data_IF_552049933027
#
_entry.id   IF_552049933027
#
_cell.length_a   1.000
_cell.length_b   1.000
_cell.length_c   1.000
_cell.angle_alpha   90.00
_cell.angle_beta   90.00
_cell.angle_gamma   90.00
#
_symmetry.space_group_name_H-M   'P 1'
#
loop_
_entity.id
_entity.type
_entity.pdbx_description
1 polymer ?
#
# COMPACT_ATOMS: atom_id res chain seq x y z
N UNK A 1 38.77 49.82 58.70
CA UNK A 1 38.82 48.69 58.81
C UNK A 1 37.85 47.69 59.45
N UNK A 2 36.93 47.22 58.88
CA UNK A 2 36.73 46.50 57.53
C UNK A 2 35.29 46.55 57.66
N UNK A 3 34.64 47.47 56.56
CA UNK A 3 32.97 47.29 56.20
C UNK A 3 32.79 46.40 54.90
N UNK A 4 31.49 46.16 55.64
CA UNK A 4 31.17 44.46 54.94
C UNK A 4 31.23 44.39 53.66
N UNK A 5 31.24 43.18 52.51
CA UNK A 5 30.94 42.71 51.27
C UNK A 5 28.96 42.30 51.91
N UNK A 6 28.07 42.89 50.90
CA UNK A 6 26.78 41.87 50.80
C UNK A 6 26.81 41.85 49.42
N UNK A 7 26.94 40.25 49.02
CA UNK A 7 26.69 40.09 47.28
C UNK A 7 25.05 39.16 47.36
N UNK A 8 24.77 40.30 46.99
CA UNK A 8 22.89 40.10 46.61
C UNK A 8 23.13 38.95 44.94
N UNK A 9 22.70 37.69 45.79
CA UNK A 9 22.66 36.63 44.73
C UNK A 9 21.50 36.64 44.03
N UNK A 10 20.77 37.31 42.79
CA UNK A 10 19.65 37.24 41.92
C UNK A 10 19.44 35.86 41.82
N UNK A 11 18.68 35.11 42.15
CA UNK A 11 18.43 34.21 41.32
C UNK A 11 17.23 34.02 40.22
N UNK A 12 17.74 33.99 38.91
CA UNK A 12 16.60 33.69 38.14
C UNK A 12 16.20 32.38 37.79
N UNK A 13 14.83 32.40 38.39
CA UNK A 13 13.69 31.64 38.14
C UNK A 13 13.78 31.21 36.90
N UNK A 14 14.04 30.32 35.54
CA UNK A 14 14.05 30.07 34.48
C UNK A 14 12.61 28.88 34.20
N UNK A 15 11.48 30.20 34.02
CA UNK A 15 9.83 28.95 33.76
C UNK A 15 10.05 28.12 32.30
N UNK A 16 10.55 27.00 32.61
CA UNK A 16 10.47 25.78 31.20
C UNK A 16 9.28 25.81 31.04
N UNK A 17 8.83 26.89 30.06
CA UNK A 17 7.65 26.38 29.08
C UNK A 17 7.64 24.90 28.74
N UNK A 18 7.00 24.12 29.09
CA UNK A 18 6.68 23.04 28.02
C UNK A 18 5.89 23.64 26.38
N UNK A 19 6.57 23.37 25.73
CA UNK A 19 5.73 23.32 24.35
C UNK A 19 5.49 22.34 23.92
N UNK A 20 3.90 21.80 24.47
CA UNK A 20 3.40 20.87 23.46
C UNK A 20 3.65 20.75 22.24
N UNK A 21 4.16 19.87 21.31
CA UNK A 21 4.87 19.57 20.07
C UNK A 21 3.13 19.52 19.67
N UNK A 22 2.68 20.52 18.96
CA UNK A 22 1.24 20.03 18.41
C UNK A 22 1.64 18.73 17.00
N UNK A 23 1.08 17.86 17.14
CA UNK A 23 0.69 16.67 16.28
C UNK A 23 0.26 17.13 14.99
N UNK A 24 1.25 17.68 14.17
CA UNK A 24 0.88 18.23 12.76
C UNK A 24 0.31 17.31 11.87
N UNK A 25 -1.02 16.96 11.94
CA UNK A 25 -1.48 15.77 10.97
C UNK A 25 -0.25 15.98 9.49
N UNK A 26 -0.18 15.01 9.50
CA UNK A 26 0.89 15.24 8.44
C UNK A 26 0.46 15.07 7.22
N UNK A 27 0.67 15.50 5.97
CA UNK A 27 -0.40 15.96 4.88
C UNK A 27 0.24 14.66 3.92
N UNK A 28 -1.18 13.96 3.75
CA UNK A 28 -1.22 12.78 3.38
C UNK A 28 -0.94 13.02 1.83
N UNK A 29 0.32 13.39 1.40
CA UNK A 29 1.01 12.97 -0.05
C UNK A 29 2.15 12.15 0.38
N UNK A 30 2.80 12.04 -0.69
CA UNK A 30 3.99 11.26 -1.30
C UNK A 30 4.61 11.65 -2.69
N UNK A 31 5.44 11.55 -2.89
CA UNK A 31 6.33 11.71 -3.96
C UNK A 31 7.68 10.85 -4.24
N UNK A 32 7.38 9.90 -5.42
CA UNK A 32 8.62 8.82 -5.46
C UNK A 32 8.98 8.67 -6.97
N UNK A 33 9.95 7.86 -7.63
CA UNK A 33 10.32 7.20 -8.41
C UNK A 33 9.47 5.77 -9.41
N UNK A 34 8.88 5.86 -10.03
CA UNK A 34 8.45 4.54 -10.54
C UNK A 34 8.82 4.20 -12.29
N UNK A 35 9.50 3.13 -12.17
CA UNK A 35 10.01 3.22 -13.85
C UNK A 35 10.38 4.52 -14.32
N UNK A 36 10.93 5.20 -13.71
CA UNK A 36 12.02 6.18 -14.10
C UNK A 36 11.27 7.53 -14.09
N UNK A 37 10.24 7.60 -13.71
CA UNK A 37 9.05 8.45 -13.62
C UNK A 37 8.47 9.34 -12.29
N UNK A 38 8.51 10.75 -12.25
CA UNK A 38 8.01 11.12 -10.66
C UNK A 38 6.27 11.00 -10.27
N UNK A 39 6.24 9.95 -9.63
CA UNK A 39 4.51 10.10 -9.04
C UNK A 39 4.55 10.76 -8.10
N UNK A 40 3.59 11.51 -7.87
CA UNK A 40 2.92 12.10 -6.96
C UNK A 40 1.65 11.55 -6.30
N UNK A 41 1.65 11.46 -5.37
CA UNK A 41 -0.10 11.25 -4.71
C UNK A 41 0.03 12.21 -3.64
N UNK A 42 -1.60 12.39 -3.72
CA UNK A 42 -1.96 13.64 -2.99
C UNK A 42 -3.69 13.44 -2.60
N UNK A 43 -3.99 13.96 -2.21
CA UNK A 43 -5.37 14.10 -1.49
C UNK A 43 -6.24 14.97 -2.14
N UNK A 44 -6.85 15.15 -3.64
CA UNK A 44 -7.85 16.35 -3.66
C UNK A 44 -9.25 15.99 -3.39
N UNK A 45 -9.79 16.95 -2.43
CA UNK A 45 -11.10 16.57 -2.13
C UNK A 45 -11.78 17.13 -3.06
N UNK A 46 -12.02 17.71 -4.00
CA UNK A 46 -12.67 18.79 -4.85
C UNK A 46 -13.45 17.54 -5.35
N UNK A 47 -13.01 16.18 -6.11
CA UNK A 47 -13.39 15.52 -7.28
C UNK A 47 -13.81 14.00 -6.50
N UNK A 48 -13.47 13.95 -5.36
CA UNK A 48 -13.11 12.46 -4.61
C UNK A 48 -15.04 11.69 -4.55
N UNK A 49 -15.80 12.24 -4.62
CA UNK A 49 -17.14 12.13 -4.17
C UNK A 49 -17.71 11.16 -5.51
N UNK A 50 -17.21 11.93 -6.71
CA UNK A 50 -17.86 11.30 -8.20
C UNK A 50 -17.14 10.06 -8.54
N UNK A 51 -15.82 10.19 -8.31
CA UNK A 51 -14.58 8.78 -8.50
C UNK A 51 -14.41 8.19 -7.87
N UNK A 52 -15.34 8.29 -6.43
CA UNK A 52 -15.51 6.92 -5.90
C UNK A 52 -16.44 6.32 -5.62
N UNK A 53 -17.62 7.25 -6.57
CA UNK A 53 -18.66 6.12 -7.34
C UNK A 53 -18.03 5.24 -7.92
N UNK A 54 -17.52 5.22 -8.85
CA UNK A 54 -17.22 4.53 -9.89
C UNK A 54 -16.08 3.08 -9.40
N UNK A 55 -16.07 3.44 -8.02
CA UNK A 55 -15.40 2.38 -7.40
C UNK A 55 -16.33 1.02 -6.18
N UNK A 56 -17.54 2.04 -6.63
CA UNK A 56 -18.49 1.29 -5.46
C UNK A 56 -19.59 0.63 -6.57
N UNK A 57 -19.27 0.25 -7.22
CA UNK A 57 -20.02 -0.67 -8.41
C UNK A 57 -19.13 -1.79 -8.88
N UNK A 58 -18.39 -1.85 -8.31
CA UNK A 58 -17.16 -3.37 -8.74
C UNK A 58 -18.17 -4.30 -8.39
N UNK A 59 -18.12 -5.17 -9.50
CA UNK A 59 -19.14 -6.87 -9.59
C UNK A 59 -18.52 -7.05 -8.74
N UNK A 60 -19.25 -7.60 -7.84
CA UNK A 60 -18.79 -8.76 -6.62
C UNK A 60 -18.19 -9.69 -6.24
N UNK A 61 -16.77 -9.70 -7.15
CA UNK A 61 -16.27 -11.15 -7.59
C UNK A 61 -16.82 -12.31 -6.42
N UNK A 62 -16.82 -12.22 -5.48
CA UNK A 62 -17.13 -12.83 -4.54
C UNK A 62 -18.61 -12.97 -3.95
N UNK A 63 -19.50 -12.59 -4.81
CA UNK A 63 -21.38 -12.99 -5.15
C UNK A 63 -21.86 -12.53 -4.24
N UNK A 64 -21.77 -10.88 -3.73
CA UNK A 64 -22.96 -10.08 -3.60
C UNK A 64 -23.38 -10.31 -1.80
N UNK A 65 -22.36 -10.82 -1.31
CA UNK A 65 -22.79 -10.73 0.11
C UNK A 65 -21.24 -10.97 1.10
N UNK A 66 -20.40 -11.02 0.55
CA UNK A 66 -19.43 -11.02 0.94
C UNK A 66 -18.61 -9.79 1.90
N UNK A 67 -17.97 -9.80 2.44
CA UNK A 67 -17.34 -8.92 3.52
C UNK A 67 -15.64 -9.23 3.51
N UNK A 68 -15.17 -8.97 3.09
CA UNK A 68 -13.40 -9.48 2.90
C UNK A 68 -12.67 -9.35 4.10
N UNK A 69 -12.13 -10.21 5.10
CA UNK A 69 -11.59 -10.13 6.18
C UNK A 69 -10.84 -9.67 6.32
N UNK A 70 -10.08 -8.35 7.35
CA UNK A 70 -9.61 -7.91 7.85
C UNK A 70 -7.69 -8.51 7.47
N UNK A 71 -7.83 -9.89 7.78
CA UNK A 71 -6.68 -10.32 7.40
C UNK A 71 -6.43 -11.61 6.22
N UNK A 72 -5.94 -11.40 5.17
CA UNK A 72 -5.81 -12.43 3.82
C UNK A 72 -5.26 -13.93 4.29
N UNK A 73 -3.94 -13.49 5.11
CA UNK A 73 -3.74 -15.04 5.65
C UNK A 73 -2.87 -14.94 7.01
N UNK A 74 -2.77 -16.23 7.62
CA UNK A 74 -1.43 -16.06 8.64
C UNK A 74 -0.31 -15.32 8.05
N UNK A 75 0.38 -15.01 8.91
CA UNK A 75 1.55 -14.03 8.11
C UNK A 75 1.30 -12.60 7.20
N UNK A 76 0.32 -12.34 6.73
CA UNK A 76 0.52 -11.54 6.19
C UNK A 76 0.56 -10.37 6.59
N UNK A 77 0.90 -9.03 6.62
CA UNK A 77 0.68 -7.90 7.01
C UNK A 77 -0.50 -7.31 6.20
N UNK A 78 -1.86 -6.50 6.86
CA UNK A 78 -2.45 -5.67 6.32
C UNK A 78 -1.88 -4.47 6.58
N UNK A 79 -2.49 -3.36 5.77
CA UNK A 79 -1.99 -1.72 6.10
C UNK A 79 -2.93 -1.16 5.73
N UNK A 80 -2.93 -0.06 6.83
CA UNK A 80 -3.83 1.26 6.28
C UNK A 80 -3.03 2.44 5.26
N UNK A 81 -3.84 3.24 5.28
CA UNK A 81 -3.48 4.28 3.89
C UNK A 81 -2.24 4.90 4.02
N UNK A 82 -2.04 4.96 5.42
CA UNK A 82 -0.64 5.77 5.42
C UNK A 82 0.65 4.53 5.36
N UNK A 83 0.24 3.75 5.65
CA UNK A 83 1.91 2.59 5.72
C UNK A 83 1.58 2.10 4.25
N UNK A 84 -0.07 2.29 3.05
CA UNK A 84 0.50 2.33 1.62
C UNK A 84 1.43 3.14 1.13
N UNK A 85 0.88 4.72 1.40
CA UNK A 85 2.33 6.15 1.04
C UNK A 85 3.82 5.49 1.71
N UNK A 86 3.62 5.20 2.83
CA UNK A 86 5.14 4.55 3.04
C UNK A 86 5.81 3.45 1.97
N UNK A 87 4.57 2.50 1.85
CA UNK A 87 5.79 1.18 1.09
C UNK A 87 5.67 2.07 -0.20
N UNK A 88 4.78 2.74 -0.71
CA UNK A 88 5.27 3.55 -2.34
C UNK A 88 6.64 4.50 -2.21
N UNK A 89 6.63 5.03 -1.10
CA UNK A 89 7.89 6.22 -1.50
C UNK A 89 8.71 5.36 -1.04
N UNK A 90 8.81 4.54 -0.13
CA UNK A 90 9.95 3.89 0.78
C UNK A 90 10.68 2.51 -0.48
N UNK A 91 9.73 1.23 -0.29
CA UNK A 91 10.09 -0.12 -0.62
C UNK A 91 9.74 -0.15 -2.11
N UNK A 92 8.81 0.38 -2.71
CA UNK A 92 8.67 0.85 -4.57
C UNK A 92 9.92 1.45 -5.00
N UNK A 93 9.92 2.54 -4.64
CA UNK A 93 10.68 3.70 -4.64
C UNK A 93 12.38 3.14 -4.72
N UNK A 94 12.88 1.69 -3.85
CA UNK A 94 13.65 1.28 -3.66
C UNK A 94 14.00 0.14 -4.38
N UNK A 95 13.04 -0.18 -5.17
CA UNK A 95 12.88 -1.05 -6.30
C UNK A 95 12.67 -2.54 -5.36
N UNK A 96 12.37 -2.25 -3.81
CA UNK A 96 12.56 -3.77 -3.36
C UNK A 96 10.85 -4.00 -3.20
N UNK A 97 10.07 -3.09 -3.06
CA UNK A 97 8.65 -3.64 -2.89
C UNK A 97 7.65 -3.24 -4.39
N UNK A 98 6.36 -4.06 -4.50
CA UNK A 98 6.04 -4.19 -5.75
C UNK A 98 4.66 -3.72 -5.36
N UNK A 99 3.75 -2.66 -5.54
CA UNK A 99 2.17 -2.70 -5.22
C UNK A 99 1.41 -2.91 -6.25
N UNK A 100 0.84 -4.25 -6.26
CA UNK A 100 0.18 -5.14 -6.90
C UNK A 100 -1.31 -4.66 -7.02
N UNK A 101 -2.46 -4.98 -8.17
CA UNK A 101 -3.38 -4.44 -8.63
C UNK A 101 -4.10 -6.18 -9.20
N UNK A 102 -4.59 -6.24 -8.16
CA UNK A 102 -5.03 -7.92 -8.37
C UNK A 102 -6.68 -7.88 -9.12
N UNK A 103 -6.87 -6.99 -9.20
CA UNK A 103 -8.40 -7.00 -10.10
C UNK A 103 -8.09 -6.97 -11.91
N UNK A 104 -9.16 -7.56 -12.63
CA UNK A 104 -9.15 -7.85 -14.08
C UNK A 104 -8.56 -6.49 -14.39
N UNK A 105 -8.50 -6.92 -16.15
CA UNK A 105 -7.92 -5.16 -16.69
C UNK A 105 -9.56 -4.57 -16.80
N UNK A 106 -10.33 -4.78 -16.88
CA UNK A 106 -11.31 -4.43 -17.09
C UNK A 106 -11.78 -3.36 -15.90
N UNK A 107 -11.46 -3.47 -14.54
CA UNK A 107 -11.99 -3.34 -13.64
C UNK A 107 -10.88 -2.02 -13.34
N UNK A 108 -9.61 -2.19 -13.15
CA UNK A 108 -8.33 -1.72 -13.10
C UNK A 108 -8.37 -0.38 -14.30
N UNK A 109 -9.21 -0.52 -15.58
CA UNK A 109 -8.96 0.42 -16.47
C UNK A 109 -10.13 1.71 -16.20
N UNK A 110 -10.85 1.47 -15.31
CA UNK A 110 -11.76 2.35 -14.68
C UNK A 110 -10.97 3.30 -13.77
N UNK A 111 -9.44 3.01 -13.48
CA UNK A 111 -8.40 3.99 -12.62
C UNK A 111 -8.01 3.00 -11.35
N UNK A 112 -6.66 3.33 -11.19
CA UNK A 112 -5.78 2.21 -10.41
C UNK A 112 -5.12 3.23 -9.57
N UNK A 113 -4.15 2.58 -8.20
CA UNK A 113 -3.58 3.12 -7.58
C UNK A 113 -2.07 4.04 -7.97
N UNK A 114 -1.97 4.75 -8.36
CA UNK A 114 -0.41 5.37 -8.96
C UNK A 114 0.47 4.58 -8.59
N UNK A 115 1.98 4.29 -9.09
CA UNK A 115 2.91 3.14 -8.72
C UNK A 115 2.62 1.77 -8.61
N UNK A 116 1.19 1.32 -9.21
CA UNK A 116 0.88 -0.51 -9.12
C UNK A 116 1.57 -0.82 -10.36
N UNK A 117 1.36 -1.90 -9.90
CA UNK A 117 1.19 -2.31 -11.49
C UNK A 117 0.14 -3.91 -11.59
N UNK A 118 -0.22 -4.67 -12.80
CA UNK A 118 -1.73 -5.25 -12.45
C UNK A 118 -1.06 -6.64 -12.50
N UNK A 119 -1.69 -7.64 -11.51
CA UNK A 119 -1.50 -9.07 -11.77
C UNK A 119 -3.02 -9.16 -11.41
N UNK A 120 -3.36 -9.72 -12.01
CA UNK A 120 -4.72 -9.86 -11.83
C UNK A 120 -5.22 -11.19 -11.39
N UNK A 121 -5.54 -12.11 -10.38
CA UNK A 121 -5.68 -12.87 -9.50
C UNK A 121 -6.06 -14.34 -10.09
N UNK A 122 -6.38 -14.68 -11.54
CA UNK A 122 -6.34 -15.83 -12.33
C UNK A 122 -4.94 -15.60 -12.80
N UNK A 123 -3.91 -14.99 -13.14
CA UNK A 123 -2.88 -15.33 -13.63
C UNK A 123 -1.82 -15.84 -12.49
N UNK A 124 -2.25 -16.13 -11.35
CA UNK A 124 -1.64 -17.11 -10.50
C UNK A 124 -2.48 -18.23 -10.40
N UNK A 125 -3.06 -18.54 -10.86
CA UNK A 125 -4.26 -19.75 -10.80
C UNK A 125 -3.29 -20.73 -11.03
N UNK A 126 -3.29 -22.02 -10.09
CA UNK A 126 -2.66 -23.45 -10.45
C UNK A 126 -2.84 -23.82 -11.73
N UNK A 127 -4.43 -23.53 -12.79
CA UNK A 127 -4.43 -24.01 -13.94
C UNK A 127 -3.61 -23.05 -14.72
N UNK A 128 -3.09 -22.24 -14.58
CA UNK A 128 -2.74 -21.16 -15.56
C UNK A 128 -1.11 -21.73 -16.09
N UNK A 129 -0.96 -21.93 -17.66
CA UNK A 129 -0.04 -22.68 -18.09
C UNK A 129 1.27 -21.76 -18.03
N UNK A 130 1.14 -20.26 -17.94
CA UNK A 130 2.19 -19.37 -17.33
C UNK A 130 2.35 -18.72 -16.58
N UNK A 131 1.67 -19.39 -15.15
CA UNK A 131 1.94 -19.10 -13.63
C UNK A 131 3.52 -19.18 -13.61
N UNK A 132 4.37 -20.52 -13.91
CA UNK A 132 6.19 -20.46 -13.68
C UNK A 132 6.34 -18.46 -14.30
N UNK A 133 6.42 -18.68 -15.53
CA UNK A 133 6.50 -17.54 -15.87
C UNK A 133 6.37 -16.20 -15.54
N UNK A 134 5.04 -16.05 -14.98
CA UNK A 134 4.96 -14.72 -14.43
C UNK A 134 5.40 -14.81 -12.80
N UNK A 135 5.75 -15.99 -12.41
CA UNK A 135 6.85 -16.32 -10.87
C UNK A 135 8.02 -15.62 -10.97
N UNK A 136 8.61 -15.80 -12.07
CA UNK A 136 9.94 -15.51 -12.42
C UNK A 136 9.94 -13.86 -12.27
N UNK A 137 8.92 -13.41 -13.42
CA UNK A 137 8.87 -12.11 -13.60
C UNK A 137 9.19 -11.22 -12.18
N UNK A 138 7.97 -11.74 -10.87
CA UNK A 138 7.99 -11.48 -9.70
C UNK A 138 9.36 -11.23 -8.87
N UNK A 139 10.60 -12.27 -9.44
CA UNK A 139 11.34 -12.64 -8.91
C UNK A 139 11.31 -13.53 -8.35
N UNK A 140 10.86 -14.69 -8.56
CA UNK A 140 11.10 -15.96 -8.39
C UNK A 140 12.37 -16.41 -8.51
N UNK A 141 13.10 -17.87 -8.23
CA UNK A 141 13.87 -19.08 -9.27
C UNK A 141 13.09 -20.20 -9.13
N UNK A 142 13.39 -20.53 -10.24
CA UNK A 142 12.76 -22.32 -10.55
C UNK A 142 14.08 -23.29 -10.08
N UNK A 143 14.58 -24.03 -9.44
CA UNK A 143 15.08 -25.37 -9.64
C UNK A 143 15.01 -26.92 -9.43
N UNK A 144 14.82 -27.57 -10.38
CA UNK A 144 14.17 -28.91 -10.54
C UNK A 144 12.15 -28.65 -10.41
N UNK A 145 11.96 -27.73 -10.63
CA UNK A 145 10.15 -27.36 -10.47
C UNK A 145 9.97 -26.81 -8.60
N UNK A 146 11.09 -26.45 -8.25
CA UNK A 146 10.34 -26.08 -6.53
C UNK A 146 10.95 -24.55 -7.39
N UNK A 147 10.28 -23.39 -6.75
CA UNK A 147 10.32 -21.84 -6.56
C UNK A 147 11.25 -21.13 -5.48
N UNK A 148 11.88 -20.62 -5.33
CA UNK A 148 12.58 -19.73 -4.43
C UNK A 148 12.59 -18.38 -4.50
N UNK A 149 12.25 -18.08 -3.28
CA UNK A 149 12.00 -16.55 -3.43
C UNK A 149 12.56 -15.63 -2.44
N UNK A 150 14.14 -15.89 -2.52
CA UNK A 150 14.94 -15.17 -1.44
C UNK A 150 15.90 -13.74 -2.17
N UNK A 151 14.91 -13.99 -3.25
CA UNK A 151 15.77 -12.49 -3.89
C UNK A 151 14.21 -11.99 -4.75
N UNK A 152 13.27 -12.23 -4.31
CA UNK A 152 11.99 -11.69 -4.99
C UNK A 152 11.59 -9.98 -4.33
N UNK A 153 10.80 -9.87 -4.55
CA UNK A 153 10.28 -8.37 -3.94
C UNK A 153 9.36 -8.21 -2.66
N UNK A 154 8.91 -7.90 -2.01
CA UNK A 154 7.45 -7.44 -0.95
C UNK A 154 6.73 -7.24 -1.87
N UNK A 155 5.53 -7.58 -1.71
CA UNK A 155 4.52 -7.71 -2.76
C UNK A 155 3.17 -7.20 -1.50
N UNK A 156 2.73 -5.70 -2.06
CA UNK A 156 1.59 -4.85 -1.26
C UNK A 156 0.34 -5.31 -2.32
N UNK A 157 -0.77 -6.16 -2.08
CA UNK A 157 -1.65 -6.53 -3.07
C UNK A 157 -2.95 -5.79 -2.20
N UNK A 158 -3.58 -5.04 -3.40
CA UNK A 158 -4.99 -4.66 -3.25
C UNK A 158 -6.12 -5.60 -4.86
N UNK A 159 -7.20 -4.52 -3.89
CA UNK A 159 -8.22 -5.08 -5.08
C UNK A 159 -9.14 -3.75 -5.12
N UNK A 160 -10.83 -4.15 -5.35
CA UNK A 160 -11.61 -2.98 -5.71
C UNK A 160 -11.86 -2.20 -4.08
N UNK A 161 -11.92 -3.32 -2.90
CA UNK A 161 -12.17 -2.94 -1.23
C UNK A 161 -12.73 -3.78 -0.45
N UNK A 162 -13.45 -3.43 0.45
CA UNK A 162 -14.36 -4.49 1.17
C UNK A 162 -15.13 -5.31 0.81
N UNK A 163 -15.70 -5.31 -0.29
CA UNK A 163 -16.60 -6.11 -1.21
C UNK A 163 -16.01 -6.71 -1.95
N UNK A 164 -14.55 -7.24 -2.35
CA UNK A 164 -13.92 -7.74 -3.31
C UNK A 164 -13.11 -8.85 -2.99
N UNK A 165 -13.00 -10.13 -3.49
CA UNK A 165 -12.24 -11.26 -3.08
C UNK A 165 -10.92 -11.41 -3.87
N UNK A 166 -10.62 -10.52 -4.75
CA UNK A 166 -9.43 -10.63 -5.86
C UNK A 166 -8.13 -10.82 -5.62
N UNK A 167 -7.76 -9.53 -4.38
CA UNK A 167 -6.63 -9.78 -3.28
C UNK A 167 -6.41 -11.10 -2.60
N UNK A 168 -7.09 -11.46 -2.33
CA UNK A 168 -7.04 -12.69 -1.32
C UNK A 168 -6.62 -14.10 -2.31
N UNK A 169 -7.47 -14.01 -3.52
CA UNK A 169 -7.09 -14.92 -4.37
C UNK A 169 -5.83 -15.14 -4.77
N UNK A 170 -5.57 -14.04 -4.98
CA UNK A 170 -4.15 -13.72 -5.66
C UNK A 170 -3.09 -13.89 -4.29
N UNK A 171 -3.25 -13.47 -3.15
CA UNK A 171 -2.53 -14.11 -2.27
C UNK A 171 -2.65 -15.32 -1.55
N UNK A 172 -3.63 -16.26 -1.42
CA UNK A 172 -3.70 -17.29 -1.77
C UNK A 172 -3.21 -18.39 -3.02
N UNK A 173 -3.20 -17.91 -4.04
CA UNK A 173 -2.43 -18.05 -5.19
C UNK A 173 -0.43 -18.17 -5.10
N UNK A 174 0.20 -17.11 -4.65
CA UNK A 174 0.77 -16.32 -3.88
C UNK A 174 1.76 -17.62 -3.10
N UNK A 175 1.03 -18.04 -1.87
CA UNK A 175 1.00 -18.87 -1.01
C UNK A 175 1.48 -20.46 -1.33
N UNK A 176 0.09 -20.28 -1.93
CA UNK A 176 0.17 -21.98 -2.92
C UNK A 176 1.27 -22.17 -3.84
N UNK A 177 1.86 -20.89 -4.26
CA UNK A 177 3.46 -20.99 -4.61
C UNK A 177 4.72 -21.10 -4.08
N UNK A 178 4.36 -21.32 -2.73
CA UNK A 178 5.38 -20.88 -1.91
C UNK A 178 5.88 -19.28 -1.25
N UNK A 179 5.09 -18.19 -2.16
CA UNK A 179 5.84 -16.83 -1.69
C UNK A 179 5.89 -16.41 -0.09
N UNK A 180 6.74 -16.53 0.52
CA UNK A 180 6.59 -16.26 1.72
C UNK A 180 5.78 -14.95 2.41
N UNK A 181 5.09 -15.46 3.45
CA UNK A 181 3.91 -14.61 4.00
C UNK A 181 4.23 -13.46 4.68
N UNK A 182 5.25 -13.09 5.21
CA UNK A 182 6.16 -12.03 5.78
C UNK A 182 6.48 -11.37 4.62
N UNK A 183 6.39 -11.36 2.96
CA UNK A 183 6.48 -10.84 1.84
C UNK A 183 5.22 -10.54 1.25
N UNK A 184 3.94 -10.73 2.05
CA UNK A 184 2.92 -10.32 1.63
C UNK A 184 2.33 -9.83 2.46
N UNK A 185 1.67 -8.52 1.70
CA UNK A 185 1.21 -7.37 2.10
C UNK A 185 -0.42 -7.31 1.82
N UNK A 186 -1.10 -6.91 2.32
CA UNK A 186 -2.58 -6.71 1.95
C UNK A 186 -3.15 -5.35 2.53
N UNK A 187 -3.64 -4.45 1.12
CA UNK A 187 -4.15 -3.51 1.34
C UNK A 187 -5.85 -3.81 1.19
N UNK A 188 -6.69 -3.55 2.52
CA UNK A 188 -7.91 -4.19 2.15
C UNK A 188 -8.97 -3.09 1.65
N UNK A 189 -8.40 -1.68 1.64
CA UNK A 189 -9.22 -0.74 1.71
C UNK A 189 -9.35 -0.51 -0.31
N UNK A 190 -8.42 -0.92 -0.38
CA UNK A 190 -8.71 -1.34 -2.25
C UNK A 190 -8.99 0.01 -2.99
N UNK A 191 -9.33 0.37 -4.15
CA UNK A 191 -9.98 1.85 -4.84
C UNK A 191 -10.91 2.14 -4.21
N UNK A 192 -12.19 1.25 -3.95
CA UNK A 192 -13.13 2.07 -2.97
C UNK A 192 -12.81 3.06 -1.77
N UNK A 193 -11.64 2.58 -1.05
CA UNK A 193 -11.48 3.64 0.17
C UNK A 193 -10.40 4.42 -0.28
N UNK A 194 -9.53 4.15 -0.91
CA UNK A 194 -8.68 5.08 -1.38
C UNK A 194 -9.18 6.31 -2.58
N UNK A 195 -10.27 5.94 -3.04
CA UNK A 195 -11.16 7.00 -3.90
C UNK A 195 -12.03 8.22 -2.74
N UNK A 196 -12.34 7.07 -1.80
CA UNK A 196 -13.14 7.90 -1.04
C UNK A 196 -12.39 9.35 -0.12
N UNK A 197 -11.38 8.37 -0.06
CA UNK A 197 -11.17 9.26 0.67
C UNK A 197 -9.39 10.39 0.15
N UNK A 198 -10.44 10.22 -1.27
CA UNK A 198 -9.45 11.80 -2.00
C UNK A 198 -8.44 11.29 -2.31
N UNK A 199 -7.76 10.11 -3.04
CA UNK A 199 -6.22 10.32 -2.92
C UNK A 199 -6.28 10.23 -4.90
N UNK A 200 -5.05 10.66 -4.93
CA UNK A 200 -4.68 10.32 -6.66
C UNK A 200 -5.15 9.13 -7.11
N UNK A 201 -5.46 8.93 -8.16
CA UNK A 201 -5.63 7.73 -8.78
C UNK A 201 -5.08 8.25 -10.56
N UNK A 202 -4.72 7.04 -11.29
CA UNK A 202 -4.21 6.98 -13.09
C UNK A 202 -5.00 6.24 -13.28
N UNK A 203 -4.89 6.77 -14.61
CA UNK A 203 -6.08 5.69 -16.02
C UNK A 203 -4.76 5.18 -16.77
N UNK A 204 -5.42 4.01 -17.53
CA UNK A 204 -4.26 3.62 -18.75
C UNK A 204 -3.92 4.99 -19.44
N UNK A 205 -2.63 5.37 -19.92
CA UNK A 205 -2.62 6.74 -20.74
C UNK A 205 -2.49 7.55 -19.94
N UNK A 206 -2.74 8.09 -18.81
CA UNK A 206 -2.52 9.30 -18.25
C UNK A 206 -0.57 9.61 -17.66
#
# INVERSE_FOLDING_TARGET
MPSSFVRAVSALTFCATGAVAQEQLTQASASFLFNGQQVTIARDAGQSPAIAQQFTSSTDSCGGSCIAPMQAAPGVTTLGELEVMRFLSQDVAGGQGLMVDARVPQDRAKGFIPGSVNLPFSTLDSSNAFRSDILRAIGAREFDGLFNFSDARTLLVYDSGPTSDDAHRLISNLLDAGYPPEMLMYYRGGMQVWAALGFSIQTEGS
#
